data_IF_476492360148
#
_entry.id   IF_476492360148
#
_cell.length_a   1.000
_cell.length_b   1.000
_cell.length_c   1.000
_cell.angle_alpha   90.00
_cell.angle_beta   90.00
_cell.angle_gamma   90.00
#
_symmetry.space_group_name_H-M   'P 1'
#
loop_
_entity.id
_entity.type
_entity.pdbx_description
1 polymer ?
#
# COMPACT_ATOMS: atom_id res chain seq x y z
N UNK A 1 14.97 80.24 45.20
CA UNK A 1 14.53 80.84 44.85
C UNK A 1 13.48 80.08 43.55
N UNK A 2 12.63 79.12 43.54
CA UNK A 2 12.22 78.59 42.12
C UNK A 2 11.41 78.15 43.22
N UNK A 3 9.86 78.63 43.18
CA UNK A 3 8.48 77.68 42.98
C UNK A 3 7.79 77.98 41.76
N UNK A 4 7.91 76.78 41.49
CA UNK A 4 7.51 76.09 40.22
C UNK A 4 5.96 75.66 40.01
N UNK A 5 5.04 76.45 40.42
CA UNK A 5 3.67 76.24 39.97
C UNK A 5 3.37 76.18 38.55
N UNK A 6 3.41 74.90 38.01
CA UNK A 6 2.79 74.81 37.03
C UNK A 6 1.63 74.56 37.21
N UNK A 7 0.40 75.53 37.17
CA UNK A 7 -0.78 75.65 36.97
C UNK A 7 -1.00 75.64 35.16
N UNK A 8 -1.47 74.55 35.05
CA UNK A 8 -2.70 74.47 33.74
C UNK A 8 -3.19 75.31 34.04
N UNK A 9 -3.92 76.40 33.00
CA UNK A 9 -4.76 77.16 32.87
C UNK A 9 -5.88 76.44 32.81
N UNK A 10 -7.22 76.82 33.46
CA UNK A 10 -8.18 75.42 33.58
C UNK A 10 -8.92 75.35 32.37
N UNK A 11 -8.71 76.37 31.50
CA UNK A 11 -9.73 75.52 29.83
C UNK A 11 -8.57 74.74 29.11
N UNK A 12 -6.93 75.23 29.29
CA UNK A 12 -6.06 74.13 28.80
C UNK A 12 -6.35 72.46 29.05
N UNK A 13 -6.48 72.71 31.20
CA UNK A 13 -6.49 71.24 31.34
C UNK A 13 -8.09 70.79 30.70
N UNK A 14 -9.48 71.19 30.49
CA UNK A 14 -10.01 71.08 30.06
C UNK A 14 -10.05 70.02 28.28
N UNK A 15 -9.31 70.83 27.77
CA UNK A 15 -9.17 70.66 26.16
C UNK A 15 -8.04 69.22 26.36
N UNK A 16 -6.70 69.13 27.33
CA UNK A 16 -6.79 68.01 26.93
C UNK A 16 -7.52 66.40 27.93
N UNK A 17 -8.01 66.94 28.74
CA UNK A 17 -9.18 65.90 29.50
C UNK A 17 -10.22 65.55 28.24
N UNK A 18 -10.73 66.36 27.09
CA UNK A 18 -11.40 66.30 25.91
C UNK A 18 -10.92 65.11 25.02
N UNK A 19 -9.41 65.34 25.14
CA UNK A 19 -8.55 65.17 24.13
C UNK A 19 -8.31 63.50 24.60
N UNK A 20 -7.96 63.44 26.14
CA UNK A 20 -7.55 62.31 26.55
C UNK A 20 -8.55 61.34 26.47
N UNK A 21 -10.30 62.01 26.74
CA UNK A 21 -11.50 61.15 26.79
C UNK A 21 -11.82 60.17 25.39
N UNK A 22 -11.36 61.45 24.21
CA UNK A 22 -11.83 61.26 22.90
C UNK A 22 -10.83 59.83 22.19
N UNK A 23 -9.47 60.05 23.24
CA UNK A 23 -8.43 59.04 22.65
C UNK A 23 -9.02 57.66 23.27
N UNK A 24 -9.24 57.80 24.75
CA UNK A 24 -9.69 56.40 25.09
C UNK A 24 -11.01 55.79 24.24
N UNK A 25 -12.10 56.91 23.80
CA UNK A 25 -12.82 55.97 23.03
C UNK A 25 -12.85 55.47 21.85
N UNK A 26 -11.88 55.98 20.95
CA UNK A 26 -11.60 55.90 19.84
C UNK A 26 -10.89 53.82 20.23
N UNK A 27 -9.82 53.97 21.30
CA UNK A 27 -9.33 53.13 21.77
C UNK A 27 -10.04 51.91 22.30
N UNK A 28 -10.86 52.01 22.35
CA UNK A 28 -12.28 51.06 23.69
C UNK A 28 -12.79 50.52 21.91
N UNK A 29 -13.01 51.54 21.19
CA UNK A 29 -14.05 51.16 19.71
C UNK A 29 -12.81 50.04 18.98
N UNK A 30 -12.03 50.89 19.17
CA UNK A 30 -11.00 49.63 18.86
C UNK A 30 -10.72 48.48 18.69
N UNK A 31 -10.67 48.14 20.22
CA UNK A 31 -10.34 46.97 20.76
C UNK A 31 -11.98 46.30 20.92
N UNK A 32 -12.87 46.90 20.74
CA UNK A 32 -14.46 46.13 20.82
C UNK A 32 -14.51 45.27 19.51
N UNK A 33 -13.76 46.00 18.18
CA UNK A 33 -13.53 45.86 17.00
C UNK A 33 -13.03 44.63 17.08
N UNK A 34 -11.90 44.64 17.11
CA UNK A 34 -10.58 43.73 17.08
C UNK A 34 -11.92 42.12 18.29
N UNK A 35 -12.16 42.52 19.11
CA UNK A 35 -12.86 41.49 19.69
C UNK A 35 -13.92 40.82 19.00
N UNK A 36 -14.86 41.21 18.05
CA UNK A 36 -15.56 40.77 17.45
C UNK A 36 -15.44 40.07 16.58
N UNK A 37 -13.72 40.27 15.68
CA UNK A 37 -12.95 39.21 14.97
C UNK A 37 -12.92 38.32 15.29
N UNK A 38 -11.97 38.11 16.20
CA UNK A 38 -11.73 36.91 17.33
C UNK A 38 -13.08 36.26 17.47
N UNK A 39 -13.87 36.32 17.85
CA UNK A 39 -15.37 35.39 18.30
C UNK A 39 -15.46 34.72 16.83
N UNK A 40 -15.61 36.04 15.43
CA UNK A 40 -15.70 35.63 14.57
C UNK A 40 -15.08 34.42 13.86
N UNK A 41 -13.84 34.41 13.65
CA UNK A 41 -12.81 33.83 13.76
C UNK A 41 -12.81 32.20 14.74
N UNK A 42 -12.82 32.65 15.90
CA UNK A 42 -13.60 31.45 16.75
C UNK A 42 -14.30 30.26 16.20
N UNK A 43 -15.67 31.30 15.93
CA UNK A 43 -16.77 30.36 14.82
C UNK A 43 -16.49 29.63 14.13
N UNK A 44 -15.80 30.44 13.00
CA UNK A 44 -15.64 29.47 12.07
C UNK A 44 -14.69 28.59 11.97
N UNK A 45 -13.69 28.58 12.82
CA UNK A 45 -12.74 27.65 13.31
C UNK A 45 -13.61 26.29 13.37
N UNK A 46 -14.27 26.84 14.73
CA UNK A 46 -15.17 25.62 15.35
C UNK A 46 -15.49 24.71 14.47
N UNK A 47 -16.98 25.69 13.03
CA UNK A 47 -17.47 24.98 11.92
C UNK A 47 -16.67 24.30 11.46
N UNK A 48 -15.51 24.75 10.97
CA UNK A 48 -14.64 24.08 10.41
C UNK A 48 -13.62 22.57 10.31
N UNK A 49 -13.80 22.57 12.06
CA UNK A 49 -13.07 21.56 13.11
C UNK A 49 -14.39 20.70 12.83
N UNK A 50 -15.57 20.78 13.22
CA UNK A 50 -16.59 19.72 12.98
C UNK A 50 -16.91 19.13 11.34
N UNK A 51 -17.06 20.12 10.57
CA UNK A 51 -16.81 20.01 9.33
C UNK A 51 -15.88 18.81 9.03
N UNK A 52 -14.59 19.12 9.83
CA UNK A 52 -12.86 17.51 9.67
C UNK A 52 -14.01 16.27 10.30
N UNK A 53 -14.27 16.51 11.05
CA UNK A 53 -14.70 15.73 12.65
C UNK A 53 -15.41 14.40 11.75
N UNK A 54 -16.23 15.25 11.11
CA UNK A 54 -17.50 14.54 9.93
C UNK A 54 -16.84 14.04 9.13
N UNK A 55 -16.13 14.30 8.55
CA UNK A 55 -15.67 14.05 7.40
C UNK A 55 -14.91 12.73 7.83
N UNK A 56 -13.71 12.70 8.62
CA UNK A 56 -13.10 11.34 9.53
C UNK A 56 -13.93 10.73 9.70
N UNK A 57 -14.91 10.83 10.63
CA UNK A 57 -16.22 9.78 10.73
C UNK A 57 -16.33 8.83 9.24
N UNK A 58 -17.33 9.69 8.49
CA UNK A 58 -17.50 9.31 7.55
C UNK A 58 -16.43 8.53 6.56
N UNK A 59 -15.17 8.23 6.63
CA UNK A 59 -14.10 8.31 6.07
C UNK A 59 -14.09 6.87 6.70
N UNK A 60 -13.83 6.94 7.69
CA UNK A 60 -13.81 5.58 9.04
C UNK A 60 -14.88 4.46 8.83
N UNK A 61 -16.26 5.00 8.59
CA UNK A 61 -17.57 4.37 7.98
C UNK A 61 -17.15 3.89 7.07
N UNK A 62 -17.19 4.27 5.68
CA UNK A 62 -16.55 3.65 4.79
C UNK A 62 -15.72 2.75 4.49
N UNK A 63 -14.68 2.68 5.11
CA UNK A 63 -13.75 2.01 5.61
C UNK A 63 -14.10 0.66 6.07
N UNK A 64 -15.04 0.55 7.35
CA UNK A 64 -15.91 -0.32 7.56
C UNK A 64 -16.70 -1.11 6.54
N UNK A 65 -17.24 -0.44 6.52
CA UNK A 65 -18.23 -0.72 5.16
C UNK A 65 -17.43 -1.76 3.96
N UNK A 66 -16.29 -1.35 3.70
CA UNK A 66 -15.86 -1.86 2.53
C UNK A 66 -14.79 -2.86 3.53
N UNK A 67 -14.43 -3.29 4.21
CA UNK A 67 -13.86 -4.41 5.03
C UNK A 67 -14.99 -5.26 5.27
N UNK A 68 -16.05 -5.30 5.44
CA UNK A 68 -17.18 -5.92 5.59
C UNK A 68 -17.78 -6.78 4.41
N UNK A 69 -17.46 -5.84 3.23
CA UNK A 69 -17.86 -6.94 1.81
C UNK A 69 -16.75 -7.37 1.37
N UNK A 70 -15.06 -6.82 1.61
CA UNK A 70 -14.11 -7.67 1.37
C UNK A 70 -14.47 -9.07 2.57
N UNK A 71 -14.53 -9.21 3.43
CA UNK A 71 -14.80 -10.55 4.69
C UNK A 71 -15.99 -11.18 3.76
N UNK A 72 -16.71 -10.90 3.43
CA UNK A 72 -17.78 -11.33 2.53
C UNK A 72 -17.31 -12.30 1.34
N UNK A 73 -16.79 -11.53 0.39
CA UNK A 73 -16.41 -11.69 -0.71
C UNK A 73 -15.13 -12.93 -0.28
N UNK A 74 -14.51 -12.51 0.65
CA UNK A 74 -13.09 -13.47 0.77
C UNK A 74 -13.79 -15.25 1.35
N UNK A 75 -14.84 -14.64 2.15
CA UNK A 75 -15.88 -16.14 2.34
C UNK A 75 -16.60 -17.12 1.54
N UNK A 76 -17.20 -15.72 -0.08
CA UNK A 76 -17.73 -16.37 -1.21
C UNK A 76 -15.90 -17.41 -1.98
N UNK A 77 -15.30 -16.41 -2.20
CA UNK A 77 -13.85 -17.39 -2.44
C UNK A 77 -13.47 -18.23 -1.48
N UNK A 78 -13.35 -18.39 -0.65
CA UNK A 78 -12.89 -19.72 0.38
C UNK A 78 -13.72 -20.61 0.08
N UNK A 79 -15.34 -20.34 0.03
CA UNK A 79 -16.06 -21.78 -0.13
C UNK A 79 -15.96 -22.31 -1.64
N UNK A 80 -16.09 -21.24 -2.95
CA UNK A 80 -15.65 -21.85 -4.10
C UNK A 80 -14.06 -22.57 -4.27
N UNK A 81 -13.30 -22.03 -3.50
CA UNK A 81 -11.63 -22.81 -3.29
C UNK A 81 -11.72 -23.85 -2.71
N UNK A 82 -12.68 -24.38 -1.77
CA UNK A 82 -12.88 -25.36 -0.97
C UNK A 82 -14.16 -26.24 -2.59
N UNK A 83 -14.91 -26.18 -2.33
CA UNK A 83 -15.82 -26.42 -3.51
C UNK A 83 -14.75 -26.96 -4.62
N UNK A 84 -14.02 -26.34 -5.20
CA UNK A 84 -12.88 -26.71 -6.24
C UNK A 84 -11.54 -27.69 -5.94
N UNK A 85 -11.71 -27.94 -4.98
CA UNK A 85 -10.69 -28.85 -4.34
C UNK A 85 -11.15 -29.78 -4.21
N UNK A 86 -12.62 -29.79 -3.60
CA UNK A 86 -13.10 -31.26 -3.59
C UNK A 86 -13.67 -31.63 -4.83
N UNK A 87 -14.26 -31.04 -5.62
CA UNK A 87 -13.91 -31.68 -7.15
C UNK A 87 -12.72 -32.04 -7.76
N UNK A 88 -11.98 -31.56 -7.43
CA UNK A 88 -10.25 -32.28 -7.94
C UNK A 88 -10.11 -33.11 -7.41
N UNK A 89 -10.56 -33.18 -6.17
CA UNK A 89 -9.86 -34.38 -5.08
C UNK A 89 -10.54 -35.62 -5.67
N UNK A 90 -12.09 -35.58 -6.35
CA UNK A 90 -12.92 -36.41 -6.26
C UNK A 90 -12.90 -37.07 -7.43
N UNK A 91 -12.87 -36.18 -8.57
CA UNK A 91 -12.58 -36.01 -10.13
C UNK A 91 -11.14 -37.06 -10.44
N UNK A 92 -10.11 -36.70 -9.45
CA UNK A 92 -8.93 -37.51 -9.27
C UNK A 92 -9.23 -38.92 -8.54
N UNK A 93 -10.09 -39.03 -7.41
CA UNK A 93 -10.12 -40.09 -7.12
C UNK A 93 -10.94 -41.10 -7.45
N UNK A 94 -12.12 -40.96 -8.33
CA UNK A 94 -13.10 -41.35 -9.66
C UNK A 94 -11.88 -41.63 -10.86
N UNK A 95 -11.20 -41.02 -11.23
CA UNK A 95 -9.88 -41.27 -12.15
C UNK A 95 -9.21 -41.94 -11.74
N UNK A 96 -8.72 -41.97 -10.55
CA UNK A 96 -7.89 -43.23 -10.06
C UNK A 96 -8.51 -44.62 -9.74
N UNK A 97 -9.51 -44.54 -9.21
CA UNK A 97 -10.45 -45.97 -8.69
C UNK A 97 -11.03 -46.23 -10.13
N UNK A 98 -11.15 -45.69 -11.24
CA UNK A 98 -11.37 -45.98 -12.72
C UNK A 98 -10.46 -47.07 -13.32
N UNK A 99 -9.30 -45.92 -13.43
CA UNK A 99 -7.76 -46.51 -13.79
C UNK A 99 -7.61 -47.53 -13.21
N UNK A 100 -7.50 -47.83 -12.00
CA UNK A 100 -7.07 -48.98 -11.14
C UNK A 100 -8.22 -50.30 -11.59
N UNK A 101 -9.36 -49.66 -11.51
CA UNK A 101 -10.46 -51.11 -11.87
C UNK A 101 -10.14 -51.83 -13.50
N UNK A 102 -10.19 -50.20 -14.27
CA UNK A 102 -9.96 -50.76 -15.57
C UNK A 102 -8.62 -51.76 -15.98
N UNK A 103 -7.70 -51.19 -15.03
CA UNK A 103 -6.22 -51.80 -14.98
C UNK A 103 -6.19 -53.10 -14.60
N UNK A 104 -6.62 -53.53 -13.64
CA UNK A 104 -7.12 -54.60 -13.13
C UNK A 104 -7.72 -55.70 -14.16
N UNK A 105 -9.01 -55.31 -14.86
CA UNK A 105 -9.77 -55.75 -16.07
C UNK A 105 -8.47 -56.08 -16.69
N UNK A 106 -8.07 -55.15 -17.25
CA UNK A 106 -7.41 -55.48 -18.57
C UNK A 106 -5.92 -56.05 -17.93
N UNK A 107 -5.04 -56.03 -16.58
CA UNK A 107 -4.55 -57.40 -16.72
C UNK A 107 -4.75 -59.08 -16.38
N UNK A 108 -6.22 -58.81 -15.53
CA UNK A 108 -6.81 -60.23 -15.62
C UNK A 108 -7.30 -60.35 -16.94
N UNK A 109 -7.89 -59.83 -18.13
CA UNK A 109 -7.24 -60.18 -19.12
C UNK A 109 -6.06 -60.62 -20.58
N UNK A 110 -5.35 -59.99 -20.16
CA UNK A 110 -3.95 -60.00 -20.64
C UNK A 110 -3.05 -60.88 -19.99
N UNK A 111 -3.15 -61.24 -18.82
CA UNK A 111 -2.57 -62.62 -18.10
C UNK A 111 -3.16 -63.62 -18.50
N UNK A 112 -4.87 -63.41 -19.33
CA UNK A 112 -5.54 -64.71 -19.55
C UNK A 112 -4.62 -65.12 -21.28
N UNK A 113 -4.53 -63.75 -21.72
CA UNK A 113 -4.27 -63.92 -23.29
C UNK A 113 -2.68 -64.21 -23.12
N UNK A 114 -1.44 -63.70 -22.13
CA UNK A 114 -0.38 -63.50 -22.09
C UNK A 114 0.53 -65.14 -22.44
N UNK A 115 -0.49 -65.92 -21.87
CA UNK A 115 -0.43 -67.55 -21.88
C UNK A 115 -0.33 -68.18 -22.77
N UNK A 116 -0.26 -67.55 -24.28
CA UNK A 116 -0.35 -67.89 -25.58
C UNK A 116 -0.10 -68.11 -26.46
N UNK A 117 1.04 -66.20 -26.23
CA UNK A 117 2.16 -66.33 -27.85
C UNK A 117 2.99 -65.46 -27.61
N UNK A 118 4.17 -66.43 -27.15
CA UNK A 118 5.54 -65.83 -27.13
C UNK A 118 6.05 -65.50 -28.34
N UNK A 119 7.09 -64.73 -28.67
CA UNK A 119 7.90 -64.36 -30.10
C UNK A 119 8.21 -63.01 -30.15
N UNK A 120 9.40 -62.44 -30.55
CA UNK A 120 10.11 -61.56 -31.19
C UNK A 120 10.01 -60.07 -30.70
N UNK A 121 11.04 -59.47 -31.19
CA UNK A 121 11.93 -58.38 -31.97
C UNK A 121 11.33 -57.00 -31.53
N UNK A 122 12.57 -56.33 -31.01
CA UNK A 122 13.69 -55.20 -30.89
C UNK A 122 12.77 -53.92 -31.21
N UNK A 123 13.27 -52.77 -31.01
CA UNK A 123 13.80 -51.60 -31.24
C UNK A 123 12.55 -50.75 -32.33
N UNK A 124 12.47 -49.25 -31.77
CA UNK A 124 12.55 -48.11 -31.90
C UNK A 124 11.95 -47.17 -31.61
N UNK A 125 12.42 -45.84 -31.09
CA UNK A 125 12.34 -44.28 -31.06
C UNK A 125 11.13 -43.98 -31.65
N UNK A 126 10.66 -42.61 -30.97
CA UNK A 126 10.71 -41.66 -31.72
C UNK A 126 9.88 -40.50 -30.59
N UNK A 127 9.96 -39.41 -31.14
CA UNK A 127 9.25 -38.12 -29.95
C UNK A 127 8.39 -37.77 -29.26
N UNK A 128 8.52 -36.31 -28.62
CA UNK A 128 7.61 -36.12 -27.74
C UNK A 128 6.03 -35.08 -28.48
N UNK A 129 5.34 -35.26 -28.11
CA UNK A 129 4.25 -34.59 -28.23
C UNK A 129 3.34 -34.07 -26.65
N UNK A 130 4.06 -32.86 -26.25
CA UNK A 130 3.07 -32.56 -25.25
C UNK A 130 1.39 -31.99 -25.30
N UNK A 131 0.85 -32.30 -24.35
CA UNK A 131 -0.32 -32.12 -25.32
C UNK A 131 -1.05 -30.45 -24.38
N UNK A 132 -1.63 -29.78 -25.54
CA UNK A 132 -2.57 -28.50 -25.20
C UNK A 132 -3.63 -28.67 -24.71
N UNK A 133 -3.61 -28.23 -23.34
CA UNK A 133 -5.23 -28.11 -23.17
C UNK A 133 -5.55 -26.57 -22.39
N UNK A 134 -6.45 -26.16 -23.36
CA UNK A 134 -7.36 -25.09 -22.98
C UNK A 134 -7.60 -24.09 -22.02
N UNK A 135 -7.14 -22.54 -22.65
CA UNK A 135 -7.92 -21.89 -22.61
C UNK A 135 -8.12 -20.94 -20.93
N UNK A 136 -7.04 -20.13 -21.10
CA UNK A 136 -7.67 -18.43 -20.84
C UNK A 136 -6.66 -17.88 -21.36
N UNK A 137 -7.24 -16.74 -21.82
CA UNK A 137 -6.36 -15.48 -22.97
C UNK A 137 -5.53 -15.30 -21.97
N UNK A 138 -4.27 -15.37 -21.95
CA UNK A 138 -3.33 -14.65 -21.21
C UNK A 138 -2.58 -13.77 -21.50
N UNK A 139 -2.70 -13.12 -21.78
CA UNK A 139 -2.42 -11.62 -21.89
C UNK A 139 -1.21 -10.94 -22.53
N UNK A 140 -0.26 -12.14 -21.89
CA UNK A 140 1.31 -12.06 -22.21
C UNK A 140 1.44 -13.95 -22.17
N UNK A 141 2.01 -14.35 -23.54
CA UNK A 141 2.82 -15.46 -23.73
C UNK A 141 4.13 -15.94 -22.62
N UNK A 142 4.78 -16.69 -22.52
CA UNK A 142 5.74 -16.92 -22.19
C UNK A 142 6.92 -16.34 -22.17
N UNK A 143 7.39 -15.33 -21.28
CA UNK A 143 8.50 -14.31 -21.15
C UNK A 143 9.32 -14.81 -20.67
N UNK A 144 10.69 -14.59 -21.15
CA UNK A 144 11.63 -15.09 -21.47
C UNK A 144 12.44 -14.74 -19.98
N UNK A 145 13.64 -15.65 -20.12
CA UNK A 145 13.78 -16.14 -18.51
C UNK A 145 14.26 -14.20 -17.67
N UNK A 146 14.46 -12.87 -18.24
CA UNK A 146 14.83 -12.08 -17.38
C UNK A 146 14.05 -10.78 -17.53
N UNK A 147 12.22 -11.40 -17.83
CA UNK A 147 11.23 -10.70 -18.69
C UNK A 147 10.10 -11.06 -17.21
N UNK A 148 9.19 -10.19 -17.30
CA UNK A 148 7.58 -10.59 -16.31
C UNK A 148 6.64 -9.75 -17.32
N UNK A 149 5.54 -10.84 -17.17
CA UNK A 149 4.47 -9.70 -17.66
C UNK A 149 3.56 -8.76 -16.40
N UNK A 150 3.63 -7.81 -17.78
CA UNK A 150 3.16 -6.31 -16.22
C UNK A 150 1.29 -6.68 -16.96
N UNK A 151 0.90 -7.30 -15.90
CA UNK A 151 -0.68 -7.03 -16.25
C UNK A 151 -1.27 -5.36 -15.83
N UNK A 152 -0.42 -4.62 -15.67
CA UNK A 152 -1.00 -3.23 -15.16
C UNK A 152 -0.88 -2.63 -16.61
N UNK A 153 -0.28 -3.19 -17.27
CA UNK A 153 -0.46 -2.62 -19.24
C UNK A 153 -1.69 -3.11 -19.60
N UNK A 154 -2.18 -2.80 -20.41
CA UNK A 154 -3.37 -3.15 -21.89
C UNK A 154 -3.00 -2.38 -22.93
N UNK A 155 -3.01 -3.40 -24.00
CA UNK A 155 -2.12 -4.96 -23.29
C UNK A 155 -1.48 -5.28 -22.36
N UNK A 156 -1.31 -6.19 -21.98
CA UNK A 156 0.03 -6.68 -20.90
C UNK A 156 0.91 -7.08 -21.52
N UNK A 157 2.17 -6.62 -21.44
CA UNK A 157 3.48 -7.00 -22.44
C UNK A 157 4.51 -7.71 -20.96
N UNK A 158 5.59 -8.30 -21.68
CA UNK A 158 6.58 -9.18 -21.19
C UNK A 158 7.44 -7.74 -21.28
N UNK A 159 8.08 -7.66 -19.98
CA UNK A 159 9.30 -6.43 -19.79
C UNK A 159 10.46 -6.97 -19.12
N UNK A 160 11.36 -6.07 -19.39
CA UNK A 160 12.81 -6.69 -18.58
C UNK A 160 12.64 -6.37 -17.45
N UNK A 161 13.17 -7.19 -16.34
CA UNK A 161 13.22 -7.13 -14.81
C UNK A 161 14.39 -5.90 -15.00
N UNK A 162 13.79 -5.36 -13.80
CA UNK A 162 14.34 -3.94 -13.55
C UNK A 162 15.20 -4.69 -12.18
N UNK A 163 16.77 -4.01 -12.33
CA UNK A 163 17.89 -4.17 -11.26
C UNK A 163 17.41 -3.01 -10.49
N UNK A 164 17.88 -3.66 -9.03
CA UNK A 164 17.29 -2.73 -8.00
C UNK A 164 18.89 -1.36 -7.73
N UNK A 165 18.51 -0.47 -7.66
CA UNK A 165 19.16 0.58 -7.84
C UNK A 165 20.04 1.15 -6.28
N UNK A 166 21.37 1.90 -6.58
CA UNK A 166 21.93 1.83 -5.06
C UNK A 166 21.11 2.37 -3.91
N UNK A 167 21.65 1.59 -3.16
CA UNK A 167 20.89 1.97 -1.75
C UNK A 167 19.77 1.17 -1.36
N UNK A 168 19.20 0.18 -2.47
CA UNK A 168 18.64 -1.03 -2.39
C UNK A 168 19.20 -2.16 -2.44
N UNK A 169 18.59 -3.14 -1.80
CA UNK A 169 18.45 -4.69 -1.28
C UNK A 169 17.72 -5.32 -1.69
N UNK A 170 17.96 -6.17 -3.05
CA UNK A 170 17.01 -7.15 -2.68
C UNK A 170 16.31 -8.12 -2.37
N UNK A 171 14.95 -8.21 -1.71
CA UNK A 171 14.33 -9.18 -1.26
C UNK A 171 13.67 -10.45 -2.01
N UNK A 172 12.77 -9.75 -3.59
CA UNK A 172 12.55 -11.16 -4.22
C UNK A 172 13.08 -11.00 -5.61
N UNK A 173 13.33 -12.45 -5.88
CA UNK A 173 13.84 -12.02 -7.26
C UNK A 173 12.81 -12.11 -8.52
N UNK A 174 13.11 -11.77 -9.45
CA UNK A 174 12.14 -11.81 -10.59
C UNK A 174 11.68 -12.93 -11.46
N UNK A 175 10.55 -13.15 -11.56
CA UNK A 175 9.47 -14.15 -11.76
C UNK A 175 8.77 -13.48 -13.18
N UNK A 176 8.18 -15.10 -14.40
CA UNK A 176 7.24 -14.91 -15.01
C UNK A 176 6.34 -13.42 -14.94
N UNK A 177 5.92 -13.53 -13.60
CA UNK A 177 4.57 -12.67 -13.23
C UNK A 177 5.01 -11.62 -12.30
N UNK A 178 5.98 -11.24 -12.28
CA UNK A 178 6.51 -9.92 -11.13
C UNK A 178 7.84 -9.62 -10.86
N UNK A 179 8.49 -8.21 -11.41
CA UNK A 179 9.41 -7.74 -11.15
C UNK A 179 10.25 -8.31 -9.71
N UNK A 180 11.71 -7.87 -10.04
CA UNK A 180 12.48 -7.74 -8.67
C UNK A 180 11.27 -6.92 -7.56
N UNK A 181 11.59 -6.97 -6.47
CA UNK A 181 11.30 -6.47 -5.42
C UNK A 181 12.48 -6.13 -5.02
N UNK A 182 13.02 -4.87 -4.58
CA UNK A 182 13.68 -3.76 -4.22
C UNK A 182 13.72 -3.18 -2.69
N UNK A 183 13.99 -3.21 -1.19
CA UNK A 183 13.72 -2.98 -0.17
C UNK A 183 15.35 -1.68 0.09
N UNK A 184 14.75 -0.50 0.58
CA UNK A 184 15.65 0.39 0.79
C UNK A 184 16.28 -0.19 2.41
N UNK A 185 17.83 -0.17 1.54
CA UNK A 185 19.07 -0.31 2.80
C UNK A 185 18.90 0.66 3.92
N UNK A 186 18.26 0.41 5.16
CA UNK A 186 18.01 1.41 6.30
C UNK A 186 20.09 1.69 6.76
N UNK A 187 20.37 2.18 6.58
CA UNK A 187 22.07 2.01 6.67
C UNK A 187 22.32 2.95 8.44
N UNK A 188 21.48 3.70 8.62
CA UNK A 188 20.94 4.32 10.02
C UNK A 188 21.07 2.83 10.75
N UNK A 189 20.41 1.61 10.46
CA UNK A 189 20.02 0.48 11.53
C UNK A 189 20.98 -0.37 11.37
N UNK A 190 21.81 -0.24 9.94
CA UNK A 190 22.24 -1.64 9.54
C UNK A 190 24.09 -1.42 10.09
N UNK A 191 24.14 -0.17 10.22
CA UNK A 191 25.45 0.60 10.40
C UNK A 191 25.64 2.44 11.00
N UNK A 192 25.28 2.30 12.65
CA UNK A 192 25.00 3.39 13.41
C UNK A 192 26.32 4.10 13.37
N UNK A 193 27.73 3.44 12.74
CA UNK A 193 28.86 4.32 12.97
C UNK A 193 29.12 4.77 11.98
N UNK A 194 28.26 4.76 10.91
CA UNK A 194 28.61 5.76 9.64
C UNK A 194 28.38 6.94 10.03
N UNK A 195 27.07 7.54 10.94
CA UNK A 195 26.52 8.52 11.23
C UNK A 195 27.37 9.18 12.32
N UNK A 196 28.31 8.52 13.15
CA UNK A 196 29.44 9.38 14.19
C UNK A 196 28.41 9.60 15.26
N UNK A 197 29.52 9.82 16.87
CA UNK A 197 28.77 9.84 18.05
C UNK A 197 27.88 11.73 17.75
N UNK A 198 26.84 11.68 18.19
CA UNK A 198 25.97 12.70 18.54
C UNK A 198 25.55 13.51 17.34
N UNK A 199 25.74 12.33 16.36
CA UNK A 199 24.86 13.19 15.01
C UNK A 199 23.58 12.17 14.49
N UNK A 200 22.51 12.69 14.09
CA UNK A 200 21.17 11.99 14.30
C UNK A 200 21.24 11.61 12.36
N UNK A 201 21.09 10.03 12.54
CA UNK A 201 21.18 9.74 11.27
C UNK A 201 19.55 9.69 10.72
N UNK A 202 19.16 9.86 9.34
CA UNK A 202 17.86 10.30 8.87
C UNK A 202 18.02 8.88 7.87
N UNK A 203 17.66 8.18 7.89
CA UNK A 203 16.91 7.10 6.27
C UNK A 203 16.19 7.75 5.34
N UNK A 204 16.78 7.53 4.11
CA UNK A 204 16.07 7.98 3.43
C UNK A 204 16.14 7.23 1.86
N UNK A 205 14.83 6.94 0.69
CA UNK A 205 15.08 5.90 0.35
C UNK A 205 16.24 6.40 -0.71
N UNK A 206 17.07 5.13 -1.04
CA UNK A 206 18.60 5.18 -1.64
C UNK A 206 19.48 5.64 -1.12
N UNK A 207 19.49 6.27 0.22
CA UNK A 207 20.65 7.05 1.25
C UNK A 207 20.09 7.76 2.31
N UNK A 208 21.60 7.73 3.10
CA UNK A 208 20.72 8.41 4.46
C UNK A 208 21.64 9.75 4.77
N UNK A 209 21.29 10.54 5.43
CA UNK A 209 21.68 11.91 6.10
C UNK A 209 22.18 11.94 7.70
N UNK A 210 23.13 12.55 7.55
CA UNK A 210 23.60 13.31 9.25
C UNK A 210 22.91 14.17 9.30
N UNK A 211 22.67 14.08 10.61
CA UNK A 211 22.06 15.75 10.63
C UNK A 211 22.76 15.72 12.60
N UNK A 212 23.88 16.91 12.08
CA UNK A 212 24.38 17.84 13.14
C UNK A 212 23.61 18.31 14.14
N UNK A 213 23.14 17.97 15.40
CA UNK A 213 22.43 18.58 16.57
C UNK A 213 23.15 19.63 17.36
N UNK A 214 22.80 20.96 16.79
CA UNK A 214 23.37 21.69 17.91
C UNK A 214 22.87 21.78 18.88
N UNK A 215 23.25 21.79 20.27
CA UNK A 215 23.10 22.04 21.70
C UNK A 215 22.96 23.60 22.01
#
# INVERSE_FOLDING_TARGET
>A
MWNGENEVPSEDALILQLHLAKGHEKFTEMLKSQQQIIVDLQQKLAEQQQILVSQQREILEQQRKMYEQMDLIKVQYGMLFDTVKQMSFQSLQEDIQNYFESHLQGLQNQVRNHLQKSYSVHKVEVDAKVINVGESLLDCGLCESDEFCNFQKTPSQCEKCTLCPAGFFQMAECSANSDRICQDRDECTESPSICGERIKCLNTPGKFYSLIIKE
#
